data_IF_283769850360
#
_entry.id   IF_283769850360
#
_cell.length_a   1.000
_cell.length_b   1.000
_cell.length_c   1.000
_cell.angle_alpha   90.00
_cell.angle_beta   90.00
_cell.angle_gamma   90.00
#
_symmetry.space_group_name_H-M   'P 1'
#
loop_
_entity.id
_entity.type
_entity.pdbx_description
1 polymer ?
#
# COMPACT_ATOMS: atom_id res chain seq x y z
N UNK A 1 0.90 1.70 -13.83
CA UNK A 1 1.79 1.75 -12.59
C UNK A 1 1.63 2.62 -11.95
N UNK A 2 0.92 2.87 -11.49
CA UNK A 2 0.78 4.38 -9.85
C UNK A 2 1.22 3.86 -8.68
N UNK A 3 2.22 5.12 -7.63
CA UNK A 3 2.33 4.53 -6.70
C UNK A 3 1.69 5.63 -5.95
N UNK A 4 0.86 4.77 -4.65
CA UNK A 4 -0.38 4.94 -3.96
C UNK A 4 0.46 5.26 -2.23
N UNK A 5 1.28 5.08 -1.84
CA UNK A 5 2.00 5.61 -0.78
C UNK A 5 3.73 4.52 -0.54
N UNK A 6 4.75 5.41 0.06
CA UNK A 6 5.58 4.77 0.39
C UNK A 6 5.47 5.18 2.40
N UNK A 7 5.73 3.86 2.55
CA UNK A 7 6.29 3.83 4.03
C UNK A 7 8.05 4.09 3.75
N UNK A 8 8.20 4.65 4.33
CA UNK A 8 9.45 5.34 4.51
C UNK A 8 10.91 3.80 4.99
N UNK A 9 10.59 3.46 6.07
CA UNK A 9 10.82 2.76 6.86
C UNK A 9 10.13 1.67 7.32
N UNK A 10 10.71 0.50 7.41
CA UNK A 10 9.94 -0.93 7.56
C UNK A 10 11.06 -2.22 8.30
N UNK A 11 10.52 -2.86 9.47
CA UNK A 11 11.43 -3.69 10.34
C UNK A 11 11.14 -4.97 9.65
N UNK A 12 9.59 -4.53 9.05
CA UNK A 12 8.98 -6.43 9.43
C UNK A 12 8.78 -7.00 7.92
N UNK A 13 8.61 -6.74 6.53
CA UNK A 13 8.82 -6.60 5.94
C UNK A 13 9.84 -7.37 5.12
N UNK A 14 10.79 -7.15 5.82
CA UNK A 14 12.06 -7.40 5.23
C UNK A 14 13.57 -7.83 6.97
N UNK A 15 13.27 -9.05 7.56
CA UNK A 15 13.68 -9.49 8.74
C UNK A 15 15.26 -9.12 9.03
N UNK A 16 15.74 -8.55 9.51
CA UNK A 16 17.28 -8.12 9.66
C UNK A 16 17.94 -7.33 9.05
N UNK A 17 16.88 -6.65 8.14
CA UNK A 17 17.16 -5.31 7.10
C UNK A 17 16.36 -4.35 7.43
N UNK A 18 17.46 -3.04 7.03
CA UNK A 18 15.96 -1.85 6.64
C UNK A 18 15.65 -1.83 5.15
N UNK A 19 13.85 -1.35 5.48
CA UNK A 19 13.54 -1.59 4.19
C UNK A 19 12.33 -0.43 3.90
N UNK A 20 12.19 -0.08 3.06
CA UNK A 20 11.07 0.59 2.39
C UNK A 20 9.73 0.10 1.64
N UNK A 21 8.70 0.10 2.21
CA UNK A 21 7.58 -0.21 1.27
C UNK A 21 6.87 0.86 0.00
N UNK A 22 7.08 0.41 -1.04
CA UNK A 22 6.18 0.96 -1.74
C UNK A 22 5.02 0.43 -2.48
N UNK A 23 3.57 1.10 -2.03
CA UNK A 23 2.60 0.59 -2.61
C UNK A 23 1.99 1.32 -3.37
N UNK A 24 1.68 -0.03 -4.56
CA UNK A 24 0.79 0.22 -5.35
C UNK A 24 -0.62 0.67 -5.66
N UNK A 25 -0.97 1.58 -6.57
CA UNK A 25 -2.74 1.54 -6.35
C UNK A 25 -3.54 0.54 -7.40
N UNK A 26 -4.31 -0.01 -6.59
CA UNK A 26 -4.96 -1.54 -7.39
C UNK A 26 -4.63 -3.04 -7.02
N UNK A 27 -5.95 -3.41 -6.79
CA UNK A 27 -6.09 -4.70 -6.12
C UNK A 27 -7.40 -5.40 -7.24
N UNK A 28 -7.56 -6.20 -7.48
CA UNK A 28 -8.52 -7.04 -7.99
C UNK A 28 -9.42 -8.00 -7.32
N UNK A 29 -9.12 -7.99 -5.40
CA UNK A 29 -9.58 -8.17 -4.85
C UNK A 29 -10.72 -7.28 -4.19
N UNK A 30 -11.78 -7.47 -3.08
CA UNK A 30 -13.00 -6.42 -2.48
C UNK A 30 -12.82 -7.04 -0.93
N UNK A 31 -11.93 -7.43 -0.11
CA UNK A 31 -11.58 -8.03 1.11
C UNK A 31 -12.11 -7.19 2.20
N UNK A 32 -13.26 -8.34 2.38
CA UNK A 32 -13.96 -7.12 3.32
C UNK A 32 -13.35 -7.07 5.01
N UNK A 33 -12.12 -7.27 5.00
CA UNK A 33 -10.99 -6.67 5.93
C UNK A 33 -9.81 -6.15 5.35
N UNK A 34 -9.65 -5.56 4.05
CA UNK A 34 -8.64 -5.05 3.75
C UNK A 34 -8.34 -3.76 4.34
N UNK A 35 -7.17 -3.87 4.96
CA UNK A 35 -6.14 -2.89 5.98
C UNK A 35 -5.97 -1.57 4.96
N UNK A 36 -5.77 -1.48 3.72
CA UNK A 36 -5.27 -0.71 2.61
C UNK A 36 -6.64 -0.44 1.93
N UNK A 37 -8.00 0.05 2.56
CA UNK A 37 -8.93 0.03 1.15
C UNK A 37 -8.55 1.32 0.01
N UNK A 38 -7.72 2.45 0.78
CA UNK A 38 -7.67 3.58 -0.26
C UNK A 38 -6.15 3.64 -1.53
N UNK A 39 -5.76 1.97 -1.12
CA UNK A 39 -5.43 2.29 -2.23
C UNK A 39 -6.06 0.93 -3.68
N UNK A 40 -7.37 0.46 -3.39
CA UNK A 40 -8.25 -0.57 -3.60
C UNK A 40 -9.43 0.16 -4.57
N UNK A 41 -10.47 0.90 -3.71
CA UNK A 41 -11.51 1.58 -4.11
C UNK A 41 -11.15 2.99 -4.81
N UNK A 42 -11.06 3.37 -5.79
CA UNK A 42 -10.94 4.32 -6.63
C UNK A 42 -11.40 5.98 -6.06
N UNK A 43 -12.05 5.70 -5.61
CA UNK A 43 -13.23 6.95 -5.13
C UNK A 43 -12.54 7.48 -3.76
N UNK A 44 -11.41 6.29 -3.02
CA UNK A 44 -10.52 6.65 -1.70
C UNK A 44 -9.12 6.86 -2.17
N UNK A 45 -8.76 7.03 -3.20
CA UNK A 45 -7.23 7.23 -3.88
C UNK A 45 -6.96 8.88 -3.34
N UNK A 46 -6.26 9.06 -2.45
CA UNK A 46 -5.78 9.84 -2.11
C UNK A 46 -4.89 10.60 -3.80
N UNK A 47 -5.19 12.49 -3.34
CA UNK A 47 -5.01 13.04 -4.50
C UNK A 47 -3.49 13.27 -4.25
N UNK A 48 -2.93 13.42 -5.46
CA UNK A 48 -1.14 12.85 -5.92
C UNK A 48 -1.06 14.77 -5.37
#
# INVERSE_FOLDING_TARGET
MRIGALQKTSLIEFPGRLSCIVFIQGCNFRCPYCHNPELVLPEKYLPL
#
